data_IF_069583033853
#
_entry.id   IF_069583033853
#
_cell.length_a   1.000
_cell.length_b   1.000
_cell.length_c   1.000
_cell.angle_alpha   90.00
_cell.angle_beta   90.00
_cell.angle_gamma   90.00
#
_symmetry.space_group_name_H-M   'P 1'
#
loop_
_entity.id
_entity.type
_entity.pdbx_description
1 polymer ?
#
# COMPACT_ATOMS: atom_id res chain seq x y z
N UNK A 1 39.65 -47.80 -27.89
CA UNK A 1 38.42 -47.48 -27.76
C UNK A 1 38.67 -46.23 -28.51
N UNK A 2 38.56 -45.79 -29.72
CA UNK A 2 37.05 -45.28 -29.96
C UNK A 2 36.54 -43.86 -29.37
N UNK A 3 36.07 -43.14 -30.01
CA UNK A 3 35.98 -42.58 -31.51
C UNK A 3 35.80 -41.19 -31.51
N UNK A 4 36.31 -40.81 -32.83
CA UNK A 4 35.61 -40.34 -34.22
C UNK A 4 34.18 -39.80 -34.05
N UNK A 5 33.93 -38.28 -34.75
CA UNK A 5 34.01 -37.79 -35.78
C UNK A 5 33.00 -36.17 -35.24
N UNK A 6 33.20 -35.37 -35.90
CA UNK A 6 33.65 -34.97 -37.06
C UNK A 6 33.79 -33.61 -37.25
N UNK A 7 34.10 -32.46 -38.59
CA UNK A 7 34.53 -30.86 -38.63
C UNK A 7 32.92 -30.94 -39.82
N UNK A 8 31.84 -29.46 -39.30
CA UNK A 8 31.55 -29.51 -40.74
C UNK A 8 30.97 -27.45 -40.55
N UNK A 9 31.07 -27.41 -42.08
CA UNK A 9 31.41 -25.57 -41.87
C UNK A 9 30.29 -25.50 -42.58
N UNK A 10 29.36 -25.02 -43.13
CA UNK A 10 28.31 -24.04 -43.90
C UNK A 10 28.06 -22.89 -43.50
N UNK A 11 28.48 -21.51 -43.81
CA UNK A 11 28.26 -20.30 -44.88
C UNK A 11 27.28 -19.87 -44.58
N UNK A 12 27.32 -18.36 -44.53
CA UNK A 12 26.08 -17.02 -45.20
C UNK A 12 24.84 -17.58 -45.51
N UNK A 13 23.79 -16.86 -45.57
CA UNK A 13 23.15 -15.89 -45.88
C UNK A 13 22.77 -15.05 -45.98
N UNK A 14 22.55 -13.49 -45.70
CA UNK A 14 21.99 -12.51 -45.64
C UNK A 14 20.70 -12.52 -46.96
N UNK A 15 19.23 -12.00 -45.78
CA UNK A 15 18.35 -11.81 -46.65
C UNK A 15 18.04 -10.10 -46.12
N UNK A 16 18.03 -8.99 -46.95
CA UNK A 16 17.00 -7.91 -46.48
C UNK A 16 16.09 -7.36 -47.14
N UNK A 17 14.77 -7.62 -46.66
CA UNK A 17 13.43 -6.57 -46.95
C UNK A 17 13.20 -5.66 -46.31
N UNK A 18 13.44 -4.62 -46.48
CA UNK A 18 12.73 -3.40 -46.97
C UNK A 18 11.60 -3.24 -46.50
N UNK A 19 11.91 -1.75 -45.52
CA UNK A 19 10.62 -0.77 -45.30
C UNK A 19 9.79 -0.84 -45.72
N UNK A 20 7.97 -0.38 -45.22
CA UNK A 20 7.20 0.04 -46.14
C UNK A 20 6.43 1.26 -45.13
N UNK A 21 6.76 2.43 -45.69
CA UNK A 21 5.57 3.70 -44.53
C UNK A 21 4.22 3.27 -44.94
N UNK A 22 3.30 3.62 -44.49
CA UNK A 22 1.92 3.68 -44.95
C UNK A 22 0.78 4.83 -43.85
N UNK A 23 0.89 5.65 -44.38
CA UNK A 23 -0.24 6.87 -43.88
C UNK A 23 -1.10 7.10 -43.79
N UNK A 24 -2.45 7.74 -43.43
CA UNK A 24 -3.77 8.27 -44.03
C UNK A 24 -4.96 7.12 -43.25
N UNK A 25 -6.09 7.81 -43.06
CA UNK A 25 -6.53 8.83 -43.12
C UNK A 25 -7.38 9.01 -41.77
N UNK A 26 -7.64 10.30 -41.68
CA UNK A 26 -8.38 10.79 -40.36
C UNK A 26 -9.84 10.41 -41.34
N UNK A 27 -11.25 10.07 -40.59
CA UNK A 27 -12.29 10.02 -40.97
C UNK A 27 -13.34 10.41 -39.75
N UNK A 28 -13.85 12.02 -39.73
CA UNK A 28 -14.86 12.72 -39.20
C UNK A 28 -16.09 11.94 -39.19
N UNK A 29 -16.77 11.50 -38.35
CA UNK A 29 -18.40 11.71 -38.80
C UNK A 29 -19.09 12.18 -37.48
N UNK A 30 -19.82 13.25 -37.19
CA UNK A 30 -20.93 13.92 -35.96
C UNK A 30 -22.21 13.11 -36.38
N UNK A 31 -22.76 12.94 -35.07
CA UNK A 31 -23.94 12.64 -34.47
C UNK A 31 -24.33 13.55 -33.92
N UNK A 32 -25.22 14.08 -33.99
CA UNK A 32 -26.20 15.07 -32.78
C UNK A 32 -26.91 14.58 -32.09
N UNK A 33 -26.65 14.56 -30.66
CA UNK A 33 -28.01 13.97 -29.62
C UNK A 33 -28.47 15.21 -29.04
N UNK A 34 -29.46 16.04 -28.46
CA UNK A 34 -30.25 17.23 -28.11
C UNK A 34 -30.38 17.68 -26.50
N UNK A 35 -29.83 18.82 -26.14
CA UNK A 35 -30.29 19.15 -25.28
C UNK A 35 -31.70 19.46 -25.03
N UNK A 36 -32.40 19.18 -23.58
CA UNK A 36 -33.72 19.75 -23.38
C UNK A 36 -33.50 20.48 -22.58
N UNK A 37 -33.37 21.55 -22.21
CA UNK A 37 -33.92 22.43 -21.29
C UNK A 37 -35.54 22.09 -20.99
N UNK A 38 -36.09 22.02 -19.84
CA UNK A 38 -37.33 22.36 -18.95
C UNK A 38 -36.93 23.52 -17.93
N UNK A 39 -37.45 24.47 -18.46
CA UNK A 39 -37.09 25.49 -17.24
C UNK A 39 -38.86 26.19 -17.30
N UNK A 40 -39.38 27.06 -16.26
CA UNK A 40 -40.72 27.60 -15.76
C UNK A 40 -41.82 26.39 -15.45
N UNK A 41 -43.31 27.29 -14.31
CA UNK A 41 -43.44 28.41 -14.18
C UNK A 41 -43.64 28.49 -12.67
N UNK A 42 -43.87 29.95 -12.61
CA UNK A 42 -44.63 30.51 -11.12
C UNK A 42 -45.44 30.38 -10.58
N UNK A 43 -45.38 30.46 -9.37
CA UNK A 43 -45.92 31.98 -8.65
C UNK A 43 -45.84 31.70 -7.58
N UNK A 44 -45.22 33.17 -6.82
CA UNK A 44 -45.69 34.10 -6.25
C UNK A 44 -46.99 34.34 -5.61
N UNK A 45 -47.07 35.14 -4.26
CA UNK A 45 -46.61 35.94 -3.77
C UNK A 45 -46.46 36.79 -2.48
N UNK A 46 -45.48 37.44 -1.84
CA UNK A 46 -45.78 38.20 -0.98
C UNK A 46 -46.89 38.49 -0.16
N UNK A 47 -46.32 38.87 1.18
CA UNK A 47 -46.09 40.19 1.87
C UNK A 47 -45.93 39.92 2.74
N UNK A 48 -45.34 41.23 3.52
CA UNK A 48 -44.50 41.80 4.91
C UNK A 48 -45.51 42.38 5.27
N UNK A 49 -45.22 42.83 6.43
CA UNK A 49 -44.54 43.52 7.40
C UNK A 49 -44.40 44.10 9.01
N UNK A 50 -43.49 44.36 9.32
CA UNK A 50 -42.86 44.70 10.74
C UNK A 50 -43.50 45.08 11.59
N UNK A 51 -43.03 45.49 13.09
CA UNK A 51 -42.66 46.48 14.34
C UNK A 51 -42.35 45.57 15.07
N UNK A 52 -41.19 46.26 15.83
CA UNK A 52 -41.30 47.64 16.62
C UNK A 52 -41.60 47.57 18.08
N UNK A 53 -41.00 47.41 19.65
CA UNK A 53 -39.75 47.93 19.85
C UNK A 53 -40.16 47.92 21.18
N UNK A 54 -38.98 47.62 22.03
CA UNK A 54 -39.11 48.82 23.48
C UNK A 54 -39.78 48.17 24.63
N UNK A 55 -39.43 47.88 25.71
CA UNK A 55 -38.21 48.99 26.56
C UNK A 55 -38.03 48.39 28.51
N UNK A 56 -37.09 48.50 28.78
CA UNK A 56 -37.19 48.64 30.29
C UNK A 56 -37.87 48.66 31.04
N UNK A 57 -37.06 47.92 32.33
CA UNK A 57 -36.83 48.33 33.65
C UNK A 57 -35.56 47.68 34.47
N UNK A 58 -34.57 48.25 35.25
CA UNK A 58 -33.74 47.49 36.38
C UNK A 58 -34.20 48.28 37.62
N UNK A 59 -33.82 47.32 38.81
CA UNK A 59 -33.55 47.85 40.29
C UNK A 59 -33.20 46.92 41.44
N UNK A 60 -31.80 47.13 41.93
CA UNK A 60 -31.78 46.85 43.42
C UNK A 60 -31.36 45.15 43.77
N UNK A 61 -30.31 45.44 44.01
CA UNK A 61 -29.38 44.20 44.81
C UNK A 61 -30.03 43.63 45.93
N UNK A 62 -29.48 42.64 46.06
CA UNK A 62 -29.69 41.94 47.73
C UNK A 62 -28.63 40.96 47.66
N UNK A 63 -27.48 41.02 48.24
CA UNK A 63 -26.24 39.53 48.44
C UNK A 63 -26.26 38.90 49.49
N UNK A 64 -26.58 37.58 49.27
CA UNK A 64 -25.87 36.48 50.51
C UNK A 64 -25.65 35.35 49.53
N UNK A 65 -24.35 34.56 49.69
CA UNK A 65 -23.95 33.68 49.17
C UNK A 65 -24.42 32.49 49.25
N UNK A 66 -24.13 31.15 48.11
CA UNK A 66 -24.36 29.76 47.87
C UNK A 66 -23.34 29.47 47.07
N UNK A 67 -23.01 28.87 47.48
CA UNK A 67 -21.99 27.66 46.79
C UNK A 67 -22.51 26.74 45.94
N UNK A 68 -22.68 27.26 45.00
CA UNK A 68 -22.94 25.71 43.98
C UNK A 68 -21.73 25.23 43.44
N UNK A 69 -21.67 24.03 43.36
CA UNK A 69 -20.79 22.91 43.14
C UNK A 69 -20.72 22.68 41.41
N UNK A 70 -19.62 22.60 40.73
CA UNK A 70 -19.59 22.74 39.66
C UNK A 70 -20.10 21.71 39.00
N UNK A 71 -21.53 21.82 38.03
CA UNK A 71 -21.93 21.01 36.84
C UNK A 71 -20.92 19.80 36.77
N UNK A 72 -21.66 18.52 36.91
CA UNK A 72 -21.16 17.42 36.75
C UNK A 72 -20.61 17.15 35.16
N UNK A 73 -19.72 17.71 34.20
CA UNK A 73 -19.37 16.99 33.31
C UNK A 73 -19.88 15.34 32.64
N UNK A 74 -20.95 15.26 32.26
CA UNK A 74 -20.89 13.97 31.77
C UNK A 74 -19.79 12.94 30.68
N UNK A 75 -19.06 12.44 31.92
CA UNK A 75 -17.76 11.65 31.49
C UNK A 75 -18.64 10.79 30.61
N UNK A 76 -17.97 11.23 29.22
CA UNK A 76 -18.72 9.89 28.38
C UNK A 76 -17.46 8.78 28.37
N UNK A 77 -18.23 7.89 28.94
CA UNK A 77 -17.86 6.57 29.29
C UNK A 77 -16.50 6.27 27.94
N UNK A 78 -15.69 6.12 28.31
CA UNK A 78 -14.25 6.03 26.88
C UNK A 78 -14.84 4.44 26.44
N UNK A 79 -15.58 4.10 25.33
CA UNK A 79 -15.68 3.18 24.68
C UNK A 79 -14.46 2.09 24.66
N UNK A 80 -14.35 1.02 25.23
CA UNK A 80 -13.12 0.58 24.90
C UNK A 80 -12.94 0.18 23.47
N UNK A 81 -11.90 0.72 23.23
CA UNK A 81 -11.82 0.92 21.69
C UNK A 81 -11.30 -0.81 21.10
N UNK A 82 -12.37 -1.33 20.66
CA UNK A 82 -12.03 -2.52 20.27
C UNK A 82 -10.70 -3.02 19.60
N UNK A 83 -9.87 -3.71 20.00
CA UNK A 83 -8.54 -3.59 18.72
C UNK A 83 -8.54 -3.66 17.55
N UNK A 84 -9.03 -2.62 16.79
CA UNK A 84 -9.52 -3.00 15.10
C UNK A 84 -8.83 -4.16 14.69
N UNK A 85 -9.75 -5.09 14.10
CA UNK A 85 -8.73 -6.31 13.45
C UNK A 85 -8.17 -6.24 11.90
N UNK A 86 -7.05 -6.36 12.15
CA UNK A 86 -6.45 -5.97 10.98
C UNK A 86 -6.05 -7.65 9.99
N UNK A 87 -5.88 -7.30 8.80
CA UNK A 87 -6.19 -8.19 7.66
C UNK A 87 -4.74 -8.71 7.53
N UNK A 88 -4.41 -9.32 8.52
CA UNK A 88 -2.52 -9.58 8.38
C UNK A 88 -2.09 -10.88 7.73
N UNK A 89 -3.14 -11.69 6.81
CA UNK A 89 -2.75 -12.24 5.84
C UNK A 89 -2.83 -10.97 4.47
N UNK A 90 -2.76 -9.50 4.60
CA UNK A 90 -2.83 -8.92 3.91
C UNK A 90 -0.72 -8.95 3.19
N UNK A 91 -1.09 -8.22 1.85
CA UNK A 91 0.26 -7.49 0.89
C UNK A 91 0.89 -6.59 1.87
N UNK A 92 -0.19 -5.73 2.58
CA UNK A 92 -0.06 -4.31 3.51
C UNK A 92 0.43 -4.73 4.73
N UNK A 93 0.26 -6.19 5.13
CA UNK A 93 0.82 -6.97 6.18
C UNK A 93 1.68 -7.55 6.13
N UNK A 94 2.47 -7.62 5.26
CA UNK A 94 4.01 -7.91 4.63
C UNK A 94 3.89 -9.87 4.75
N UNK A 95 2.84 -10.51 4.48
CA UNK A 95 2.37 -11.71 4.16
C UNK A 95 2.73 -12.09 2.61
N UNK A 96 3.08 -13.16 2.57
CA UNK A 96 4.24 -13.73 1.34
C UNK A 96 3.71 -15.32 0.44
N UNK A 97 3.47 -15.90 -0.25
CA UNK A 97 3.06 -17.58 -0.28
C UNK A 97 4.40 -17.61 -0.84
N UNK A 98 4.47 -19.16 -0.13
CA UNK A 98 5.64 -19.62 -0.17
C UNK A 98 5.52 -21.08 -0.88
N UNK A 99 6.37 -21.79 -1.75
CA UNK A 99 6.15 -22.93 -2.45
C UNK A 99 5.40 -22.69 -3.95
N UNK A 100 4.72 -21.72 -4.38
CA UNK A 100 3.70 -21.58 -5.19
C UNK A 100 4.79 -21.34 -6.77
N UNK A 101 4.32 -21.67 -7.70
CA UNK A 101 4.70 -21.85 -9.15
C UNK A 101 4.48 -20.77 -10.05
N UNK A 102 3.02 -20.34 -9.69
CA UNK A 102 2.56 -18.90 -10.28
C UNK A 102 2.62 -18.16 -9.16
N UNK A 103 2.53 -16.54 -9.93
CA UNK A 103 2.73 -15.44 -8.97
C UNK A 103 1.19 -15.31 -8.62
N UNK A 104 -0.13 -15.60 -9.37
CA UNK A 104 -1.15 -15.04 -8.90
C UNK A 104 -1.74 -14.99 -7.66
N UNK A 105 -1.10 -15.56 -6.60
CA UNK A 105 -1.11 -15.72 -5.38
C UNK A 105 -1.36 -14.53 -4.61
N UNK A 106 -0.81 -13.32 -5.17
CA UNK A 106 -1.09 -12.51 -4.29
C UNK A 106 -2.27 -11.59 -4.76
N UNK A 107 -3.72 -11.90 -5.58
CA UNK A 107 -4.60 -11.48 -5.70
C UNK A 107 -5.41 -12.06 -4.55
N UNK A 108 -5.17 -12.97 -4.17
CA UNK A 108 -5.75 -13.34 -2.87
C UNK A 108 -5.72 -12.40 -1.76
N UNK A 109 -4.44 -11.26 -1.34
CA UNK A 109 -4.16 -10.73 -0.51
C UNK A 109 -3.46 -9.14 -1.21
N UNK A 110 -3.80 -9.34 -2.41
CA UNK A 110 -3.50 -7.49 -2.47
C UNK A 110 -4.05 -6.41 -1.82
N UNK A 111 -5.50 -6.91 -2.05
CA UNK A 111 -6.83 -6.31 -1.20
C UNK A 111 -7.23 -5.27 -2.25
N UNK A 112 -7.18 -4.87 -3.52
CA UNK A 112 -7.25 -3.95 -4.25
C UNK A 112 -8.56 -4.92 -5.07
N UNK A 113 -9.73 -3.74 -5.24
CA UNK A 113 -10.94 -3.93 -5.00
C UNK A 113 -12.11 -4.64 -6.05
N UNK A 114 -11.41 -4.57 -7.06
CA UNK A 114 -11.70 -5.37 -8.16
C UNK A 114 -10.87 -6.32 -9.00
N UNK A 115 -9.71 -6.64 -7.98
CA UNK A 115 -8.93 -8.02 -8.41
C UNK A 115 -9.72 -9.13 -8.73
N UNK A 116 -9.12 -9.63 -9.96
CA UNK A 116 -10.24 -10.58 -9.96
C UNK A 116 -9.83 -11.91 -9.53
N UNK A 117 -9.03 -12.34 -8.64
CA UNK A 117 -8.64 -13.02 -7.61
C UNK A 117 -7.73 -14.17 -8.34
N UNK A 118 -8.09 -15.69 -7.67
CA UNK A 118 -7.51 -16.50 -8.63
C UNK A 118 -8.84 -17.61 -9.05
N UNK A 119 -8.19 -18.15 -10.32
CA UNK A 119 -9.06 -19.24 -10.86
C UNK A 119 -8.08 -20.09 -11.24
N UNK A 120 -7.94 -21.77 -11.09
CA UNK A 120 -6.86 -22.72 -11.07
C UNK A 120 -7.58 -24.07 -11.32
N UNK A 121 -7.39 -24.36 -12.19
CA UNK A 121 -7.87 -26.09 -12.25
C UNK A 121 -7.53 -27.26 -11.37
N UNK A 122 -6.38 -26.94 -10.25
CA UNK A 122 -6.28 -28.00 -8.99
C UNK A 122 -7.15 -28.42 -8.56
N UNK A 123 -7.50 -29.51 -8.18
CA UNK A 123 -8.63 -29.51 -7.16
C UNK A 123 -8.31 -30.80 -6.73
N UNK A 124 -8.02 -30.58 -5.13
CA UNK A 124 -7.70 -29.52 -4.24
C UNK A 124 -6.64 -28.40 -4.58
N UNK A 125 -6.81 -27.11 -4.23
CA UNK A 125 -5.52 -26.22 -4.47
C UNK A 125 -5.16 -26.04 -3.03
N UNK A 126 -3.90 -25.96 -2.70
CA UNK A 126 -3.33 -25.62 -1.67
C UNK A 126 -2.24 -24.45 -2.08
N UNK A 127 -2.81 -23.59 -0.92
CA UNK A 127 -1.71 -22.14 -0.98
C UNK A 127 -1.22 -21.55 0.25
N UNK A 128 0.11 -22.36 0.80
CA UNK A 128 0.80 -21.31 1.55
C UNK A 128 1.22 -20.27 2.17
N UNK A 129 0.50 -19.35 2.57
CA UNK A 129 0.80 -17.93 3.30
C UNK A 129 2.04 -17.72 4.68
N UNK A 130 3.02 -17.43 4.17
CA UNK A 130 3.57 -16.62 5.47
C UNK A 130 3.24 -15.60 5.83
N UNK A 131 3.19 -15.60 7.55
CA UNK A 131 2.51 -14.32 7.65
C UNK A 131 4.06 -13.26 8.23
N UNK A 132 4.31 -12.37 8.43
CA UNK A 132 5.42 -11.27 8.78
C UNK A 132 5.72 -11.75 10.06
N UNK A 133 4.97 -12.46 10.87
CA UNK A 133 4.48 -12.11 11.32
C UNK A 133 3.99 -13.63 12.73
N UNK A 134 3.98 -13.57 13.35
CA UNK A 134 3.19 -14.47 14.15
C UNK A 134 1.70 -13.47 14.61
N UNK A 135 0.44 -13.80 14.45
CA UNK A 135 -0.22 -13.18 14.72
C UNK A 135 -1.77 -13.91 15.48
N UNK A 136 -2.39 -13.58 16.29
CA UNK A 136 -3.17 -13.66 16.81
C UNK A 136 -5.02 -13.88 16.11
N UNK A 137 -4.75 -14.50 15.30
CA UNK A 137 -6.00 -14.61 14.44
C UNK A 137 -7.74 -15.12 14.88
N UNK A 138 -8.77 -14.45 14.99
CA UNK A 138 -9.88 -14.23 15.53
C UNK A 138 -11.11 -14.50 14.25
N UNK A 139 -10.81 -14.58 13.00
CA UNK A 139 -11.54 -14.89 11.96
C UNK A 139 -10.79 -15.11 10.59
N UNK A 140 -11.45 -15.67 9.78
CA UNK A 140 -11.15 -15.89 8.42
C UNK A 140 -12.37 -15.17 7.37
N UNK A 141 -11.64 -14.33 6.07
CA UNK A 141 -12.99 -14.24 5.47
C UNK A 141 -12.44 -14.61 3.81
N UNK A 142 -13.05 -15.23 3.05
CA UNK A 142 -13.69 -15.82 1.49
C UNK A 142 -14.49 -14.82 0.75
N UNK A 143 -13.50 -14.21 -0.11
CA UNK A 143 -14.43 -13.40 -1.43
C UNK A 143 -14.76 -14.53 -2.52
N UNK A 144 -16.24 -14.58 -2.85
CA UNK A 144 -16.72 -14.95 -3.87
C UNK A 144 -15.80 -14.97 -4.91
N UNK A 145 -15.47 -15.83 -6.30
CA UNK A 145 -15.28 -15.36 -7.43
C UNK A 145 -16.07 -14.77 -7.90
N UNK A 146 -15.40 -13.45 -8.77
CA UNK A 146 -16.53 -12.56 -10.12
C UNK A 146 -17.46 -13.93 -11.21
N UNK A 147 -16.88 -14.82 -10.89
CA UNK A 147 -17.13 -15.62 -11.93
C UNK A 147 -17.90 -16.83 -11.37
N UNK A 148 -19.48 -17.14 -12.22
CA UNK A 148 -20.17 -18.12 -11.30
C UNK A 148 -19.44 -19.47 -11.78
N UNK A 149 -20.09 -20.61 -10.73
CA UNK A 149 -19.32 -22.33 -10.30
C UNK A 149 -17.82 -21.94 -10.36
N UNK A 150 -16.93 -20.98 -9.97
CA UNK A 150 -15.49 -20.96 -9.77
C UNK A 150 -15.19 -20.73 -8.27
N UNK A 151 -16.45 -20.44 -7.69
CA UNK A 151 -15.90 -20.45 -6.05
C UNK A 151 -16.07 -21.85 -5.19
N UNK A 152 -15.22 -21.99 -4.45
CA UNK A 152 -14.90 -23.10 -4.09
C UNK A 152 -15.63 -24.09 -3.24
N UNK A 153 -16.61 -25.01 -3.21
CA UNK A 153 -17.85 -25.81 -2.69
C UNK A 153 -17.11 -25.62 -0.77
N UNK A 154 -15.29 -26.05 -0.86
CA UNK A 154 -15.28 -26.35 0.41
C UNK A 154 -14.42 -25.96 0.85
N UNK A 155 -13.87 -25.17 2.09
CA UNK A 155 -12.80 -24.02 2.32
C UNK A 155 -12.27 -24.83 3.51
N UNK A 156 -10.76 -25.03 4.08
CA UNK A 156 -9.62 -25.72 4.74
C UNK A 156 -8.77 -24.43 5.24
N UNK A 157 -8.15 -24.10 6.19
CA UNK A 157 -7.40 -23.82 6.70
C UNK A 157 -6.49 -24.04 8.03
N UNK A 158 -5.59 -24.17 7.62
CA UNK A 158 -4.95 -24.82 8.74
C UNK A 158 -3.25 -24.03 9.11
N UNK A 159 -3.16 -23.84 10.56
CA UNK A 159 -2.27 -23.11 11.10
C UNK A 159 -1.04 -23.61 11.35
N UNK A 160 0.33 -23.21 11.53
CA UNK A 160 1.36 -23.73 12.19
C UNK A 160 2.29 -22.74 12.22
N UNK A 161 3.46 -22.61 13.15
CA UNK A 161 4.37 -21.89 13.75
C UNK A 161 5.67 -21.95 12.62
N UNK A 162 5.67 -23.30 12.12
CA UNK A 162 6.92 -23.24 10.54
C UNK A 162 6.27 -24.00 9.54
N UNK A 163 6.73 -23.13 7.92
CA UNK A 163 6.23 -23.47 7.18
C UNK A 163 6.56 -25.35 6.95
N UNK A 164 7.37 -25.86 7.89
CA UNK A 164 7.55 -27.58 7.71
C UNK A 164 6.38 -28.47 8.80
N UNK A 165 5.46 -27.53 8.97
CA UNK A 165 4.01 -28.14 10.23
C UNK A 165 4.71 -28.19 11.51
N UNK A 166 4.42 -28.92 12.43
CA UNK A 166 3.27 -29.74 12.26
C UNK A 166 2.11 -28.33 12.01
N UNK A 167 1.13 -28.94 11.28
CA UNK A 167 -0.23 -28.19 11.23
C UNK A 167 -1.16 -28.40 11.80
N UNK A 168 -1.97 -27.53 12.62
CA UNK A 168 -3.41 -27.72 12.87
C UNK A 168 -4.65 -26.66 12.64
N UNK A 169 -5.72 -27.82 12.04
CA UNK A 169 -6.71 -27.18 11.92
C UNK A 169 -7.58 -26.29 12.39
N UNK A 170 -7.78 -24.73 11.60
CA UNK A 170 -8.41 -23.73 12.52
C UNK A 170 -9.74 -23.50 12.16
N UNK A 171 -9.74 -24.25 10.51
CA UNK A 171 -11.15 -23.81 10.13
C UNK A 171 -11.45 -24.86 9.20
N UNK A 172 -12.55 -25.30 8.67
CA UNK A 172 -12.65 -26.97 7.81
C UNK A 172 -14.12 -26.81 7.94
N UNK A 173 -14.81 -26.08 6.47
CA UNK A 173 -16.35 -25.87 6.38
C UNK A 173 -16.72 -25.73 4.99
N UNK A 174 -17.62 -26.07 4.36
CA UNK A 174 -18.27 -25.72 3.19
C UNK A 174 -18.77 -24.53 3.24
N UNK A 175 -18.73 -23.81 1.92
CA UNK A 175 -19.07 -22.67 1.82
C UNK A 175 -20.72 -22.61 1.36
N UNK A 176 -21.70 -21.57 2.25
CA UNK A 176 -22.85 -21.14 2.24
C UNK A 176 -23.37 -20.86 0.52
N UNK A 177 -24.29 -22.09 -0.29
CA UNK A 177 -24.27 -21.77 -1.31
C UNK A 177 -23.56 -21.42 -2.81
N UNK A 178 -22.22 -22.48 -2.49
CA UNK A 178 -21.22 -22.07 -3.42
C UNK A 178 -21.80 -22.13 -5.03
N UNK A 179 -22.62 -22.76 -5.32
CA UNK A 179 -23.25 -23.50 -6.54
C UNK A 179 -24.19 -21.49 -6.93
N UNK A 180 -24.04 -21.02 -5.98
CA UNK A 180 -25.29 -19.82 -6.68
C UNK A 180 -24.89 -18.13 -5.75
N UNK A 181 -23.74 -18.58 -5.03
CA UNK A 181 -23.18 -17.29 -4.57
C UNK A 181 -23.20 -16.25 -5.15
N UNK A 182 -23.29 -14.98 -4.94
CA UNK A 182 -23.36 -13.74 -6.14
C UNK A 182 -21.79 -13.14 -6.12
N UNK A 183 -21.23 -12.87 -7.31
CA UNK A 183 -20.11 -12.09 -7.66
C UNK A 183 -19.62 -11.19 -6.24
N UNK A 184 -18.47 -11.08 -5.51
CA UNK A 184 -18.17 -10.18 -4.75
C UNK A 184 -18.71 -10.42 -3.11
N UNK A 185 -19.28 -11.54 -3.08
CA UNK A 185 -20.16 -11.77 -1.48
C UNK A 185 -18.76 -12.58 -0.19
N UNK A 186 -18.57 -11.67 0.64
CA UNK A 186 -17.55 -12.27 1.44
C UNK A 186 -18.33 -13.13 2.53
N UNK A 187 -18.08 -14.08 2.92
CA UNK A 187 -18.06 -14.88 3.54
C UNK A 187 -17.35 -14.88 4.76
N UNK A 188 -17.90 -14.53 6.12
CA UNK A 188 -17.10 -14.34 7.22
C UNK A 188 -17.07 -15.34 7.80
N UNK A 189 -15.81 -16.29 8.07
CA UNK A 189 -15.66 -16.99 9.44
C UNK A 189 -14.91 -17.21 10.48
N UNK A 190 -15.78 -16.52 11.51
CA UNK A 190 -15.25 -16.10 12.96
C UNK A 190 -14.60 -17.66 13.87
N UNK A 191 -13.73 -17.25 14.11
CA UNK A 191 -13.27 -18.18 15.08
C UNK A 191 -13.86 -18.57 16.37
N UNK A 192 -14.07 -20.09 16.73
CA UNK A 192 -14.66 -20.28 18.57
C UNK A 192 -13.36 -20.03 19.55
N UNK A 193 -12.61 -19.37 19.01
CA UNK A 193 -11.34 -19.14 19.80
C UNK A 193 -10.18 -18.52 19.03
N UNK A 194 -9.68 -17.96 19.44
CA UNK A 194 -8.45 -17.13 18.82
C UNK A 194 -7.17 -18.02 18.50
N UNK A 195 -6.56 -17.96 17.12
CA UNK A 195 -5.54 -19.08 16.70
C UNK A 195 -4.46 -18.48 16.82
N UNK A 196 -2.93 -18.96 17.49
CA UNK A 196 -1.74 -18.14 17.24
C UNK A 196 -0.82 -18.60 15.75
N UNK A 197 -0.64 -18.12 15.09
CA UNK A 197 -0.31 -18.81 13.18
C UNK A 197 1.02 -17.68 12.83
N UNK A 198 2.04 -18.59 12.02
CA UNK A 198 3.14 -18.19 11.25
C UNK A 198 2.63 -18.12 9.86
N UNK A 199 2.35 -19.60 9.59
CA UNK A 199 1.90 -19.65 8.58
C UNK A 199 0.69 -20.40 8.30
N UNK A 200 -0.18 -19.98 7.35
CA UNK A 200 -1.67 -20.59 7.05
C UNK A 200 -1.35 -21.35 6.02
N UNK A 201 -2.01 -22.71 5.69
CA UNK A 201 -2.24 -23.37 4.93
C UNK A 201 -3.80 -23.35 4.21
N UNK A 202 -3.89 -22.18 3.29
CA UNK A 202 -5.70 -22.21 2.55
C UNK A 202 -5.72 -23.42 1.24
N UNK A 203 -6.46 -24.67 1.25
CA UNK A 203 -6.44 -25.54 1.25
C UNK A 203 -8.39 -25.42 0.55
N UNK A 204 -8.23 -25.04 -1.03
CA UNK A 204 -9.75 -24.88 -1.79
C UNK A 204 -10.18 -26.36 -1.82
N UNK A 205 -11.02 -26.58 -2.16
CA UNK A 205 -12.06 -28.03 -2.80
C UNK A 205 -13.31 -27.89 -3.19
N UNK A 206 -13.77 -28.64 -4.77
CA UNK A 206 -14.83 -29.14 -4.80
C UNK A 206 -15.42 -30.11 -5.04
N UNK A 207 -16.24 -31.12 -5.39
CA UNK A 207 -16.29 -32.77 -5.88
C UNK A 207 -16.35 -32.02 -7.72
N UNK A 208 -15.77 -32.08 -8.03
CA UNK A 208 -15.30 -32.24 -9.74
C UNK A 208 -16.61 -32.03 -11.20
N UNK A 209 -17.43 -32.47 -10.57
CA UNK A 209 -18.88 -32.03 -11.02
C UNK A 209 -19.35 -30.42 -10.31
N UNK A 210 -19.00 -30.38 -10.12
CA UNK A 210 -19.05 -28.89 -9.45
C UNK A 210 -18.34 -27.52 -9.62
N UNK A 211 -17.01 -28.22 -9.73
CA UNK A 211 -16.10 -27.40 -10.42
C UNK A 211 -15.57 -27.25 -12.06
N UNK A 212 -16.62 -27.55 -12.78
CA UNK A 212 -15.95 -27.62 -14.08
C UNK A 212 -15.07 -26.72 -14.89
N UNK A 213 -14.90 -25.49 -14.86
CA UNK A 213 -13.87 -24.63 -14.58
C UNK A 213 -13.45 -24.03 -13.46
N UNK A 214 -12.61 -25.30 -12.49
CA UNK A 214 -11.88 -24.90 -11.97
C UNK A 214 -12.47 -24.14 -10.60
N UNK A 215 -11.95 -23.96 -9.61
CA UNK A 215 -11.81 -23.48 -7.95
C UNK A 215 -11.19 -22.13 -8.24
N UNK A 216 -11.60 -20.93 -7.37
CA UNK A 216 -11.02 -20.37 -7.21
C UNK A 216 -11.98 -19.03 -5.66
N UNK A 217 -10.65 -17.96 -5.52
CA UNK A 217 -11.64 -16.93 -4.53
C UNK A 217 -11.11 -15.76 -5.60
N UNK A 218 -12.23 -14.31 -5.09
CA UNK A 218 -11.76 -13.28 -5.33
C UNK A 218 -10.82 -12.46 -4.52
N UNK A 219 -10.92 -13.43 -2.74
CA UNK A 219 -10.08 -12.45 -1.62
C UNK A 219 -10.09 -14.08 -0.59
N UNK A 220 -8.56 -14.10 -0.05
CA UNK A 220 -8.51 -14.37 1.40
C UNK A 220 -7.86 -13.23 2.26
N UNK A 221 -9.04 -12.67 3.55
CA UNK A 221 -8.39 -12.78 4.43
C UNK A 221 -8.23 -13.47 5.52
N UNK A 222 -7.47 -12.64 6.76
CA UNK A 222 -7.27 -13.15 7.90
C UNK A 222 -7.31 -12.14 9.32
N UNK A 223 -8.31 -11.83 9.80
CA UNK A 223 -8.18 -10.96 10.95
C UNK A 223 -8.16 -11.32 11.92
N UNK A 224 -7.45 -10.47 12.71
CA UNK A 224 -6.53 -10.40 14.19
C UNK A 224 -5.67 -9.33 14.51
N UNK A 225 -4.82 -10.02 15.47
CA UNK A 225 -3.95 -9.08 15.62
C UNK A 225 -2.49 -9.32 15.64
N UNK A 226 -2.10 -8.62 15.00
CA UNK A 226 -0.29 -8.85 15.23
C UNK A 226 0.77 -8.79 16.23
N UNK A 227 1.31 -9.80 16.25
CA UNK A 227 1.99 -10.15 17.44
C UNK A 227 3.14 -9.22 17.26
N UNK A 228 4.32 -9.29 18.76
CA UNK A 228 5.46 -7.85 19.15
C UNK A 228 5.99 -7.57 17.87
N UNK A 229 5.64 -6.01 17.82
CA UNK A 229 6.65 -5.64 16.81
C UNK A 229 8.41 -5.95 16.29
N UNK A 230 8.74 -6.50 15.22
CA UNK A 230 9.83 -7.06 14.79
C UNK A 230 11.21 -6.40 14.55
N UNK A 231 12.10 -6.70 14.67
CA UNK A 231 12.87 -5.94 14.41
C UNK A 231 12.76 -5.77 12.58
N UNK A 232 13.54 -4.91 12.41
CA UNK A 232 13.35 -4.58 10.52
C UNK A 232 13.88 -5.33 9.81
N UNK A 233 13.14 -5.48 8.71
CA UNK A 233 13.81 -6.97 7.69
C UNK A 233 14.71 -6.33 6.79
N UNK A 234 15.94 -6.79 6.97
CA UNK A 234 16.93 -6.74 5.37
C UNK A 234 16.06 -6.99 5.08
N UNK A 235 16.27 -6.26 3.60
CA UNK A 235 16.23 -6.07 2.29
C UNK A 235 17.32 -5.23 1.59
N UNK A 236 18.24 -4.87 1.60
CA UNK A 236 19.64 -4.13 1.14
C UNK A 236 20.05 -5.71 -0.07
N UNK A 237 20.33 -5.09 -1.14
CA UNK A 237 20.54 -6.33 -2.44
C UNK A 237 20.35 -5.59 -4.03
N UNK A 238 20.76 -6.04 -4.57
CA UNK A 238 20.15 -6.32 -5.71
C UNK A 238 19.02 -7.22 -5.94
N UNK A 239 17.94 -7.03 -6.89
CA UNK A 239 16.87 -7.60 -7.62
C UNK A 239 16.69 -7.17 -8.74
N UNK A 240 16.04 -8.70 -8.96
CA UNK A 240 15.47 -8.97 -10.76
C UNK A 240 14.27 -8.44 -11.00
N UNK A 241 13.21 -7.82 -11.17
CA UNK A 241 11.99 -7.72 -11.48
C UNK A 241 11.66 -7.59 -12.98
N UNK A 242 11.59 -8.56 -13.63
CA UNK A 242 11.29 -8.53 -15.17
C UNK A 242 10.32 -8.08 -15.92
N UNK A 243 9.38 -6.61 -14.74
CA UNK A 243 8.14 -5.95 -15.54
C UNK A 243 8.38 -4.64 -14.77
N UNK A 244 7.99 -4.00 -15.06
CA UNK A 244 7.85 -2.36 -14.66
C UNK A 244 9.25 -1.52 -13.61
N UNK A 245 10.42 -2.05 -14.07
CA UNK A 245 11.80 -1.46 -13.55
C UNK A 245 12.86 -1.37 -14.88
N UNK A 246 11.85 -1.31 -16.00
CA UNK A 246 13.03 -0.71 -17.01
C UNK A 246 13.13 -1.81 -18.07
N UNK A 247 13.58 -2.09 -18.81
CA UNK A 247 13.80 -3.40 -19.79
C UNK A 247 14.90 -4.57 -19.03
N UNK A 248 15.58 -3.92 -18.76
CA UNK A 248 16.67 -4.72 -17.64
C UNK A 248 16.46 -5.13 -16.39
N UNK A 249 15.23 -4.45 -16.12
CA UNK A 249 14.43 -5.30 -14.82
C UNK A 249 15.07 -5.10 -13.52
N UNK A 250 16.49 -4.44 -13.50
CA UNK A 250 17.44 -4.71 -12.39
C UNK A 250 16.92 -3.36 -11.24
N UNK A 251 16.79 -3.57 -10.12
CA UNK A 251 16.65 -2.88 -9.00
C UNK A 251 17.55 -3.06 -7.64
N UNK A 252 18.30 -2.01 -7.63
CA UNK A 252 19.10 -1.49 -6.32
C UNK A 252 18.56 -1.21 -5.29
N UNK A 253 18.61 -1.65 -4.33
CA UNK A 253 18.06 -1.53 -2.66
C UNK A 253 19.27 -1.48 -1.36
N UNK A 254 19.34 0.03 -1.17
CA UNK A 254 20.09 0.19 0.12
C UNK A 254 18.84 0.22 1.25
N UNK A 255 19.75 0.11 2.49
CA UNK A 255 19.12 0.28 3.31
C UNK A 255 19.75 0.73 5.02
N UNK A 256 19.36 1.52 5.50
CA UNK A 256 20.02 2.11 6.71
C UNK A 256 18.65 1.71 8.14
N UNK A 257 18.82 1.61 8.70
CA UNK A 257 17.46 0.95 9.84
C UNK A 257 16.15 1.00 8.88
N UNK A 258 15.53 1.31 9.21
CA UNK A 258 13.93 1.36 8.47
C UNK A 258 13.52 1.76 7.40
N UNK A 259 14.72 2.99 7.19
CA UNK A 259 14.71 3.99 5.84
C UNK A 259 15.81 2.86 4.14
N UNK A 260 14.81 3.07 3.08
CA UNK A 260 15.16 2.29 1.99
C UNK A 260 15.40 3.20 1.33
N UNK A 261 15.76 3.34 0.01
CA UNK A 261 16.74 4.03 -0.90
C UNK A 261 17.07 2.90 -2.11
N UNK A 262 17.09 3.84 -3.05
CA UNK A 262 17.17 2.91 -4.49
C UNK A 262 17.55 3.15 -5.56
N UNK A 263 17.21 2.26 -7.07
CA UNK A 263 17.34 3.04 -8.17
C UNK A 263 17.27 1.34 -8.88
N UNK A 264 16.33 1.84 -10.16
CA UNK A 264 16.48 1.08 -11.60
C UNK A 264 16.78 1.31 -12.49
N UNK A 265 17.21 0.46 -13.38
CA UNK A 265 18.73 0.55 -14.25
C UNK A 265 18.31 -0.37 -15.43
N UNK A 266 19.07 0.74 -16.31
CA UNK A 266 19.29 -0.98 -17.60
C UNK A 266 20.48 -0.89 -17.43
N UNK A 267 20.87 -2.47 -17.92
CA UNK A 267 22.42 -2.99 -17.84
C UNK A 267 23.08 -3.19 -18.63
N UNK A 268 24.15 -3.16 -18.55
CA UNK A 268 25.01 -4.24 -19.57
C UNK A 268 25.78 -4.97 -19.36
N UNK A 269 24.74 -6.37 -19.69
CA UNK A 269 24.94 -8.02 -19.48
C UNK A 269 24.35 -8.23 -18.16
N UNK A 270 24.32 -9.50 -18.00
CA UNK A 270 23.59 -9.90 -16.68
C UNK A 270 24.29 -10.82 -15.86
N UNK A 271 26.03 -11.06 -16.19
CA UNK A 271 26.53 -11.67 -15.16
C UNK A 271 28.18 -10.99 -15.97
N UNK A 272 28.66 -10.44 -15.10
CA UNK A 272 28.45 -9.60 -13.77
C UNK A 272 27.10 -8.30 -14.04
N UNK A 273 26.45 -8.26 -13.43
CA UNK A 273 25.79 -6.96 -13.62
C UNK A 273 26.21 -5.82 -13.67
N UNK A 274 25.97 -4.73 -14.49
CA UNK A 274 26.65 -3.50 -14.48
C UNK A 274 25.52 -2.27 -14.65
N UNK A 275 25.65 -1.43 -13.91
CA UNK A 275 24.61 -0.49 -14.59
C UNK A 275 25.13 0.49 -15.52
N UNK A 276 23.61 0.77 -16.67
CA UNK A 276 24.39 1.21 -17.81
C UNK A 276 23.53 3.24 -17.98
N UNK A 277 22.70 2.47 -17.28
CA UNK A 277 21.63 3.71 -17.05
C UNK A 277 20.63 3.80 -16.06
N UNK A 278 21.25 4.87 -15.17
CA UNK A 278 20.08 4.73 -14.11
C UNK A 278 18.42 5.30 -14.85
N UNK A 279 17.58 5.19 -14.76
CA UNK A 279 15.82 5.43 -14.90
C UNK A 279 15.18 5.81 -13.92
N UNK A 280 15.39 5.57 -12.91
CA UNK A 280 14.63 6.42 -11.34
C UNK A 280 15.06 5.87 -10.55
N UNK A 281 14.77 6.58 -9.50
CA UNK A 281 14.67 6.20 -7.80
C UNK A 281 13.83 5.96 -7.14
N UNK A 282 14.60 5.19 -5.99
CA UNK A 282 13.16 4.73 -5.13
C UNK A 282 13.35 5.34 -3.66
N UNK A 283 12.54 5.75 -3.39
CA UNK A 283 12.89 6.01 -1.80
C UNK A 283 11.10 5.73 -1.17
N UNK A 284 11.85 5.09 0.39
CA UNK A 284 11.10 4.23 0.35
C UNK A 284 11.40 3.84 2.29
N UNK A 285 10.45 2.75 2.79
CA UNK A 285 10.87 2.71 4.45
C UNK A 285 10.29 0.97 4.77
N UNK A 286 10.55 0.48 5.38
CA UNK A 286 10.41 -0.85 6.20
C UNK A 286 9.59 -0.72 7.07
N UNK A 287 8.09 -1.07 6.89
CA UNK A 287 6.62 -1.12 7.93
C UNK A 287 7.15 -2.93 8.72
N UNK A 288 6.29 -2.40 9.80
CA UNK A 288 5.90 -2.98 10.94
C UNK A 288 5.99 -4.54 10.33
N UNK A 289 5.18 -4.66 9.29
CA UNK A 289 5.29 -6.02 8.92
C UNK A 289 6.27 -6.78 7.86
N UNK A 290 7.52 -5.93 7.97
CA UNK A 290 8.68 -5.92 6.91
C UNK A 290 8.58 -5.86 5.59
N UNK A 291 7.44 -5.25 5.17
CA UNK A 291 7.36 -4.63 3.91
C UNK A 291 7.60 -3.22 3.66
N UNK A 292 8.09 -3.69 2.10
CA UNK A 292 9.01 -1.96 2.04
C UNK A 292 7.18 -1.02 2.02
N UNK A 293 6.91 0.13 1.86
CA UNK A 293 6.10 1.03 1.45
C UNK A 293 7.28 2.02 0.67
N UNK A 294 6.93 2.46 -0.31
CA UNK A 294 7.83 3.35 -1.55
C UNK A 294 6.88 4.32 -2.53
N UNK A 295 8.30 5.13 -2.75
CA UNK A 295 7.51 5.56 -3.82
C UNK A 295 8.67 5.77 -4.88
N UNK A 296 8.02 5.10 -6.51
CA UNK A 296 9.05 5.02 -7.68
C UNK A 296 9.26 6.49 -7.92
N UNK A 297 10.62 7.09 -8.12
CA UNK A 297 10.40 7.82 -8.90
C UNK A 297 10.96 8.23 -10.62
N UNK A 298 10.32 8.62 -11.73
CA UNK A 298 11.42 8.55 -12.72
C UNK A 298 12.00 9.49 -13.58
N UNK A 299 12.64 9.77 -13.93
CA UNK A 299 13.46 10.96 -13.98
C UNK A 299 12.87 12.15 -14.69
N UNK A 300 12.09 11.76 -15.91
CA UNK A 300 11.36 12.71 -16.05
C UNK A 300 9.94 12.95 -16.08
N UNK A 301 9.25 12.36 -14.97
CA UNK A 301 8.07 12.65 -14.57
C UNK A 301 8.02 13.26 -13.01
N UNK A 302 7.30 14.12 -12.92
CA UNK A 302 6.94 15.07 -11.69
C UNK A 302 6.34 14.73 -10.60
N UNK A 303 5.62 13.46 -10.86
CA UNK A 303 5.22 12.42 -9.75
C UNK A 303 5.67 11.43 -9.95
N UNK A 304 6.13 10.91 -8.56
CA UNK A 304 6.33 10.03 -8.45
C UNK A 304 5.11 8.72 -7.79
N UNK A 305 5.73 7.75 -8.25
CA UNK A 305 4.49 6.45 -8.37
C UNK A 305 4.27 5.44 -6.61
N UNK A 306 3.59 6.14 -5.83
CA UNK A 306 3.32 4.80 -4.60
C UNK A 306 3.56 3.21 -4.68
N UNK A 307 3.80 2.72 -4.05
CA UNK A 307 3.95 1.68 -4.04
C UNK A 307 4.29 0.78 -2.58
N UNK A 308 4.24 -0.62 -2.82
CA UNK A 308 4.61 -1.16 -1.67
C UNK A 308 5.60 -2.87 -2.33
N UNK A 309 6.76 -3.49 -1.58
CA UNK A 309 7.32 -4.85 -2.08
C UNK A 309 7.00 -5.62 -0.63
N UNK A 310 6.27 -6.82 -1.08
CA UNK A 310 6.42 -7.76 0.15
C UNK A 310 7.87 -8.71 -0.54
N UNK A 311 8.27 -9.60 0.79
CA UNK A 311 9.00 -10.56 0.38
C UNK A 311 9.39 -11.79 1.19
N UNK A 312 9.29 -12.62 0.74
CA UNK A 312 9.85 -13.96 1.17
C UNK A 312 10.31 -13.85 2.44
N UNK A 313 9.94 -15.10 3.14
CA UNK A 313 10.27 -15.16 4.46
C UNK A 313 12.25 -15.90 4.46
N UNK A 314 12.43 -15.96 2.97
CA UNK A 314 14.32 -17.06 3.08
C UNK A 314 14.96 -15.86 2.58
N UNK A 315 14.03 -14.20 1.74
CA UNK A 315 15.18 -13.42 1.41
C UNK A 315 14.92 -13.38 -0.09
N UNK A 316 14.52 -14.60 -0.65
CA UNK A 316 14.95 -14.84 -2.53
C UNK A 316 14.17 -14.02 -3.13
N UNK A 317 12.77 -14.23 -2.90
CA UNK A 317 11.82 -13.59 -3.45
C UNK A 317 10.99 -12.20 -3.13
N UNK A 318 10.58 -11.51 -4.03
CA UNK A 318 10.17 -10.65 -3.04
C UNK A 318 9.00 -10.19 -4.66
N UNK A 319 7.94 -9.47 -4.37
CA UNK A 319 6.88 -8.99 -4.85
C UNK A 319 6.45 -7.57 -4.97
N UNK A 320 6.02 -6.81 -6.65
CA UNK A 320 5.94 -5.29 -6.25
C UNK A 320 4.98 -5.17 -6.82
N UNK A 321 3.89 -4.16 -6.05
CA UNK A 321 2.68 -3.88 -6.79
C UNK A 321 3.02 -1.99 -6.46
N UNK A 322 2.57 -1.40 -7.94
CA UNK A 322 3.01 0.04 -8.13
C UNK A 322 1.53 0.82 -8.23
N UNK A 323 1.12 1.48 -7.41
CA UNK A 323 -0.30 2.19 -7.53
C UNK A 323 0.05 3.15 -8.62
N UNK A 324 -0.77 4.05 -9.42
CA UNK A 324 -1.55 4.72 -10.19
C UNK A 324 -2.05 5.90 -9.26
N UNK A 325 -1.98 7.41 -9.12
CA UNK A 325 -3.04 8.45 -8.37
C UNK A 325 -4.12 8.14 -8.27
N UNK A 326 -4.56 7.58 -9.24
CA UNK A 326 -5.74 6.85 -9.94
C UNK A 326 -6.41 5.84 -9.50
N UNK A 327 -5.43 5.09 -8.60
CA UNK A 327 -5.71 3.58 -8.65
C UNK A 327 -6.94 2.84 -7.61
N UNK A 328 -8.29 3.11 -8.04
CA UNK A 328 -9.26 2.80 -7.92
C UNK A 328 -9.94 1.16 -8.12
N UNK A 329 -8.48 0.79 -9.21
CA UNK A 329 -9.06 -0.50 -10.21
C UNK A 329 -7.90 -1.37 -10.30
N UNK A 330 -7.91 -2.71 -10.68
CA UNK A 330 -6.80 -3.46 -10.63
C UNK A 330 -5.93 -3.10 -11.69
N UNK A 331 -6.88 -2.67 -12.64
CA UNK A 331 -6.20 -2.32 -14.03
C UNK A 331 -5.12 -1.03 -14.00
N UNK A 332 -5.50 -0.70 -12.96
CA UNK A 332 -4.28 0.79 -12.16
C UNK A 332 -3.28 0.39 -11.61
N UNK A 333 -2.98 -1.11 -10.81
CA UNK A 333 -1.65 -1.49 -10.44
C UNK A 333 -1.07 -2.41 -11.35
N UNK A 334 0.42 -1.71 -11.03
CA UNK A 334 1.30 -2.87 -11.62
C UNK A 334 2.08 -3.36 -10.84
N UNK A 335 2.10 -4.66 -11.64
CA UNK A 335 2.32 -5.85 -10.29
C UNK A 335 3.96 -6.54 -11.62
N UNK A 336 5.00 -6.81 -10.63
CA UNK A 336 6.11 -7.59 -10.81
C UNK A 336 6.63 -8.20 -9.60
N UNK A 337 6.72 -9.65 -10.14
CA UNK A 337 7.41 -10.45 -8.90
C UNK A 337 8.47 -10.81 -9.44
N UNK A 338 9.77 -10.44 -8.33
CA UNK A 338 11.39 -10.33 -8.80
C UNK A 338 11.89 -11.36 -7.30
N UNK A 339 13.17 -11.55 -7.93
CA UNK A 339 14.14 -12.74 -7.73
C UNK A 339 15.32 -11.80 -6.90
N UNK A 340 15.91 -11.79 -5.39
CA UNK A 340 17.34 -11.22 -4.85
C UNK A 340 18.14 -12.41 -5.74
N UNK A 341 18.72 -11.27 -6.50
CA UNK A 341 20.17 -12.07 -7.07
C UNK A 341 21.40 -11.78 -6.07
N UNK A 342 21.43 -10.82 -5.35
CA UNK A 342 22.24 -11.24 -3.85
C UNK A 342 22.51 -9.69 -3.23
N UNK A 343 23.64 -9.61 -2.37
CA UNK A 343 24.13 -8.43 -2.07
C UNK A 343 24.84 -8.04 -2.92
N UNK A 344 25.16 -6.58 -3.41
CA UNK A 344 25.82 -5.71 -4.60
C UNK A 344 26.50 -4.52 -3.54
N UNK A 345 27.90 -4.01 -4.55
CA UNK A 345 28.14 -3.23 -4.59
C UNK A 345 28.33 -1.79 -5.70
N UNK A 346 26.93 -2.44 -6.48
CA UNK A 346 27.02 -1.17 -7.15
C UNK A 346 26.22 -0.23 -6.85
N UNK A 347 26.00 1.17 -7.24
CA UNK A 347 26.01 2.47 -6.95
C UNK A 347 24.54 2.99 -7.74
N UNK A 348 23.85 3.78 -7.38
CA UNK A 348 22.81 4.15 -7.48
C UNK A 348 23.59 5.61 -8.56
N UNK A 349 24.48 5.80 -8.57
CA UNK A 349 25.18 7.23 -9.85
C UNK A 349 26.40 6.22 -10.10
N UNK A 350 26.54 6.13 -11.43
CA UNK A 350 27.64 6.20 -12.29
C UNK A 350 28.66 7.05 -12.15
N UNK A 351 28.34 8.25 -11.76
CA UNK A 351 29.27 9.44 -11.46
C UNK A 351 30.15 9.49 -10.52
N UNK A 352 29.89 8.74 -8.77
CA UNK A 352 31.09 8.37 -7.74
C UNK A 352 30.16 9.98 -7.00
N UNK A 353 29.18 10.56 -7.93
CA UNK A 353 28.35 11.89 -6.44
C UNK A 353 27.52 10.99 -5.67
N UNK A 354 27.40 10.89 -4.14
CA UNK A 354 26.18 10.91 -3.69
C UNK A 354 25.14 11.46 -3.70
N UNK A 355 24.56 11.45 -4.86
CA UNK A 355 22.77 11.64 -5.49
C UNK A 355 21.73 11.83 -3.87
N UNK A 356 21.66 12.23 -2.95
CA UNK A 356 20.44 12.46 -2.33
C UNK A 356 19.07 11.91 -3.15
N UNK A 357 18.43 11.12 -2.82
CA UNK A 357 17.39 10.64 -3.70
C UNK A 357 16.17 11.72 -3.13
N UNK A 358 15.79 11.86 -1.96
CA UNK A 358 15.04 12.52 -0.77
C UNK A 358 15.40 13.88 -0.83
N UNK A 359 16.70 14.74 -1.74
CA UNK A 359 16.88 15.74 -2.35
C UNK A 359 16.41 16.01 -3.13
N UNK A 360 16.51 15.22 -4.27
CA UNK A 360 16.19 14.94 -5.51
C UNK A 360 15.21 15.37 -5.58
N UNK A 361 14.05 14.26 -5.20
CA UNK A 361 13.04 14.66 -5.05
C UNK A 361 11.80 15.44 -5.02
N UNK A 362 12.53 16.03 -3.73
CA UNK A 362 12.34 17.75 -3.14
C UNK A 362 12.06 19.04 -3.95
N UNK A 363 13.63 18.38 -4.95
CA UNK A 363 13.60 19.58 -5.72
C UNK A 363 12.73 19.31 -7.46
N UNK A 364 12.33 17.96 -7.61
CA UNK A 364 11.95 17.76 -9.03
C UNK A 364 10.46 18.07 -8.61
N UNK A 365 9.92 17.52 -8.00
CA UNK A 365 8.38 17.47 -7.83
C UNK A 365 8.02 18.35 -5.98
N UNK A 366 8.82 19.05 -5.41
CA UNK A 366 7.89 19.66 -3.79
C UNK A 366 7.70 19.04 -3.47
N UNK A 367 7.93 17.39 -3.29
CA UNK A 367 7.55 16.52 -2.26
C UNK A 367 8.12 15.34 -1.92
N UNK A 368 8.23 14.92 -0.98
CA UNK A 368 8.75 13.96 -0.17
C UNK A 368 7.67 13.24 1.00
N UNK A 369 7.83 11.67 0.64
CA UNK A 369 7.39 11.24 1.73
C UNK A 369 8.00 10.13 3.24
N UNK A 370 8.20 10.68 4.33
CA UNK A 370 9.02 10.27 5.23
C UNK A 370 8.43 9.02 5.73
N UNK A 371 8.98 7.69 4.65
CA UNK A 371 8.58 6.76 5.02
C UNK A 371 9.47 6.19 6.21
N UNK A 372 9.19 5.18 7.39
CA UNK A 372 9.57 4.80 8.39
C UNK A 372 9.38 5.82 9.14
N UNK A 373 8.39 7.05 9.38
CA UNK A 373 7.90 7.60 10.43
C UNK A 373 7.20 7.49 10.61
N UNK A 374 6.81 6.33 11.34
CA UNK A 374 5.23 5.86 11.88
C UNK A 374 5.14 6.21 12.70
N UNK A 375 3.60 5.77 13.48
CA UNK A 375 2.88 6.40 14.56
C UNK A 375 2.32 5.38 14.64
N UNK A 376 2.06 4.55 16.16
CA UNK A 376 0.73 3.90 16.56
C UNK A 376 -0.56 4.30 15.87
N UNK A 377 -1.27 2.93 16.20
CA UNK A 377 -2.92 3.45 16.03
C UNK A 377 -3.06 4.51 17.12
N UNK A 378 -4.01 5.63 16.96
CA UNK A 378 -4.52 6.76 17.38
C UNK A 378 -3.54 7.92 18.48
N UNK A 379 -2.16 7.58 17.99
CA UNK A 379 -0.79 8.34 18.55
C UNK A 379 -0.68 9.32 17.33
N UNK A 380 -0.41 10.21 18.07
CA UNK A 380 1.03 11.19 17.47
C UNK A 380 2.50 11.36 17.99
N UNK A 381 2.76 10.14 18.73
CA UNK A 381 4.06 10.27 19.54
C UNK A 381 5.11 9.48 18.83
N UNK A 382 6.02 9.97 17.88
CA UNK A 382 6.95 9.51 17.41
C UNK A 382 7.65 8.33 17.89
N UNK A 383 7.66 6.86 17.10
CA UNK A 383 8.32 5.98 18.04
C UNK A 383 10.15 6.26 17.88
N UNK A 384 10.54 5.15 18.40
CA UNK A 384 12.44 4.75 18.43
C UNK A 384 12.84 4.85 16.78
N UNK A 385 12.10 3.86 16.08
CA UNK A 385 12.10 3.16 14.41
C UNK A 385 12.29 4.70 13.85
N UNK A 386 11.22 5.95 13.80
CA UNK A 386 11.34 7.10 13.44
C UNK A 386 12.36 7.70 13.07
N UNK A 387 12.87 7.72 14.03
CA UNK A 387 14.38 8.62 14.48
C UNK A 387 15.28 8.51 13.57
N UNK A 388 16.03 7.56 13.27
CA UNK A 388 17.31 7.59 12.34
C UNK A 388 16.62 8.35 10.74
N UNK A 389 15.83 8.64 10.58
CA UNK A 389 14.87 8.92 9.73
C UNK A 389 15.04 10.24 9.55
N UNK A 390 14.06 10.96 10.57
CA UNK A 390 14.29 11.89 10.93
C UNK A 390 15.62 12.96 11.24
N UNK A 391 16.46 12.10 11.58
CA UNK A 391 18.30 12.99 12.16
C UNK A 391 18.44 12.81 10.29
N UNK A 392 18.39 11.59 9.55
CA UNK A 392 18.54 11.86 8.05
C UNK A 392 18.36 13.41 7.49
N UNK A 393 16.89 13.82 7.34
CA UNK A 393 16.04 14.43 6.90
C UNK A 393 16.54 16.29 7.73
N UNK A 394 16.87 16.05 9.33
CA UNK A 394 17.78 16.95 9.69
C UNK A 394 18.85 17.38 8.75
N UNK A 395 19.79 16.30 8.99
CA UNK A 395 21.17 16.71 8.12
C UNK A 395 20.61 16.99 6.78
N UNK A 396 19.82 16.76 5.73
CA UNK A 396 19.76 17.20 4.93
C UNK A 396 18.89 18.71 4.65
N UNK A 397 18.41 18.88 5.81
CA UNK A 397 17.60 19.99 6.17
C UNK A 397 18.58 20.92 6.33
N UNK A 398 19.48 20.85 6.65
CA UNK A 398 20.90 21.70 7.42
C UNK A 398 21.35 22.39 6.58
N UNK A 399 21.99 21.18 5.60
CA UNK A 399 22.61 21.53 3.81
C UNK A 399 22.03 22.38 3.09
N UNK A 400 20.54 22.14 3.32
CA UNK A 400 19.50 23.13 2.30
C UNK A 400 18.76 24.24 3.75
N UNK A 401 19.35 25.13 4.18
CA UNK A 401 18.86 26.02 4.92
C UNK A 401 18.15 27.27 4.61
N UNK A 402 18.66 27.23 3.23
CA UNK A 402 17.20 28.27 2.36
C UNK A 402 15.91 27.61 2.15
N UNK A 403 15.66 26.94 2.57
CA UNK A 403 14.62 26.26 2.24
C UNK A 403 13.14 26.27 2.85
N UNK A 404 12.11 26.59 2.44
CA UNK A 404 11.08 26.47 3.14
C UNK A 404 10.10 25.37 3.35
N UNK A 405 10.30 24.52 4.28
CA UNK A 405 9.50 23.18 4.24
C UNK A 405 8.45 23.12 4.78
N UNK A 406 7.06 23.09 4.60
CA UNK A 406 5.90 22.42 4.91
C UNK A 406 6.30 21.21 5.68
N UNK A 407 5.68 21.11 6.86
CA UNK A 407 5.42 19.05 7.52
C UNK A 407 3.99 19.08 7.24
N UNK A 408 3.80 17.97 6.21
CA UNK A 408 2.58 18.15 5.96
C UNK A 408 1.74 16.51 6.46
N UNK A 409 0.90 16.62 7.26
CA UNK A 409 0.44 15.31 8.09
C UNK A 409 -0.97 15.24 7.59
N UNK A 410 -1.03 13.26 7.28
CA UNK A 410 -2.29 13.10 6.27
C UNK A 410 -2.50 11.64 7.18
N UNK A 411 -4.03 11.47 6.88
CA UNK A 411 -4.57 9.91 7.20
C UNK A 411 -5.59 9.32 6.11
N UNK A 412 -5.95 8.05 6.65
CA UNK A 412 -7.04 7.58 5.75
C UNK A 412 -8.38 7.91 6.06
N UNK A 413 -9.25 7.80 5.44
CA UNK A 413 -10.27 8.44 5.43
C UNK A 413 -11.30 7.64 6.55
N UNK A 414 -10.86 6.39 7.60
CA UNK A 414 -11.34 6.28 8.93
C UNK A 414 -11.52 6.58 10.10
N UNK A 415 -12.24 6.88 10.59
CA UNK A 415 -12.86 7.33 11.99
C UNK A 415 -12.86 8.83 11.38
N UNK A 416 -13.80 9.78 12.60
CA UNK A 416 -14.39 11.29 11.76
C UNK A 416 -13.01 12.09 11.28
N UNK A 417 -13.56 13.07 10.67
CA UNK A 417 -12.80 13.93 9.98
C UNK A 417 -11.98 14.59 10.96
N UNK A 418 -12.96 15.36 11.70
CA UNK A 418 -12.46 16.28 13.06
C UNK A 418 -11.19 15.35 13.69
N UNK A 419 -11.48 14.22 14.43
CA UNK A 419 -10.57 13.22 14.68
C UNK A 419 -9.37 13.02 13.76
N UNK A 420 -9.39 12.49 12.71
CA UNK A 420 -8.33 12.72 11.84
C UNK A 420 -7.77 13.96 11.48
N UNK A 421 -8.66 15.30 11.40
CA UNK A 421 -7.85 16.75 11.26
C UNK A 421 -6.74 16.67 12.28
N UNK A 422 -7.55 16.86 13.50
CA UNK A 422 -6.06 16.33 14.79
C UNK A 422 -5.18 15.69 14.94
N UNK A 423 -5.64 14.32 14.32
CA UNK A 423 -4.58 13.19 14.78
C UNK A 423 -3.38 13.93 13.60
N UNK A 424 -3.43 13.69 12.20
CA UNK A 424 -2.66 14.82 10.82
C UNK A 424 -1.78 16.05 11.18
N UNK A 425 -2.67 16.92 12.06
CA UNK A 425 -1.68 18.48 12.72
C UNK A 425 -1.19 17.91 14.27
N UNK A 426 -1.25 16.77 14.98
CA UNK A 426 -0.67 16.73 16.07
C UNK A 426 0.69 15.95 15.74
N UNK A 427 0.72 15.12 14.68
CA UNK A 427 1.57 14.42 13.94
C UNK A 427 2.69 15.02 13.02
N UNK A 428 2.26 16.01 12.01
CA UNK A 428 2.73 17.29 11.40
C UNK A 428 3.87 18.22 12.91
N UNK A 429 2.85 18.30 13.81
CA UNK A 429 3.89 18.98 14.68
C UNK A 429 4.64 18.14 15.33
N UNK A 430 4.75 17.07 15.67
CA UNK A 430 5.61 16.42 16.26
C UNK A 430 6.94 16.34 15.62
N UNK A 431 6.76 15.87 14.59
CA UNK A 431 7.94 15.83 13.07
C UNK A 431 8.20 17.26 13.25
N UNK A 432 7.64 18.51 12.98
CA UNK A 432 8.52 19.68 12.78
C UNK A 432 9.28 19.79 13.87
N UNK A 433 8.91 19.52 15.30
CA UNK A 433 9.54 20.00 16.59
C UNK A 433 10.70 19.23 16.96
N UNK A 434 10.56 17.88 16.26
CA UNK A 434 11.85 16.80 16.36
C UNK A 434 12.92 18.05 15.58
N UNK A 435 12.56 18.10 13.88
CA UNK A 435 13.39 18.39 13.25
C UNK A 435 14.10 19.97 13.63
N UNK A 436 13.28 20.76 14.08
CA UNK A 436 13.55 21.54 15.42
C UNK A 436 14.75 21.70 16.21
N UNK A 437 14.37 20.54 17.04
CA UNK A 437 15.68 20.06 18.31
C UNK A 437 16.29 19.34 18.07
N UNK A 438 16.86 18.92 16.42
CA UNK A 438 17.76 18.29 15.44
C UNK A 438 18.54 19.62 15.32
N UNK A 439 18.23 20.83 15.40
CA UNK A 439 18.84 21.42 15.00
C UNK A 439 18.49 22.17 13.52
N UNK A 440 17.43 21.78 12.88
CA UNK A 440 17.32 22.48 11.52
C UNK A 440 17.01 23.81 11.91
N UNK A 441 17.85 24.57 10.64
CA UNK A 441 17.16 26.82 10.60
C UNK A 441 16.89 26.77 10.00
N UNK A 442 16.10 25.87 8.56
CA UNK A 442 15.29 26.25 7.30
C UNK A 442 14.14 26.40 8.06
N UNK A 443 13.09 27.29 7.26
CA UNK A 443 11.44 27.81 7.51
C UNK A 443 10.80 26.41 7.73
N UNK A 444 10.57 26.37 9.11
CA UNK A 444 9.85 24.59 9.40
C UNK A 444 8.14 25.05 9.94
N UNK A 445 7.01 24.47 8.37
CA UNK A 445 5.71 25.06 9.02
C UNK A 445 5.29 23.39 9.73
N UNK A 446 3.61 23.19 9.98
CA UNK A 446 3.40 21.84 10.12
C UNK A 446 1.92 22.50 10.28
N UNK A 447 1.42 21.22 9.09
CA UNK A 447 0.21 21.03 9.11
C UNK A 447 -0.69 19.88 8.87
N UNK A 448 -1.50 19.84 9.53
CA UNK A 448 -2.65 18.50 9.19
C UNK A 448 -3.62 18.99 8.07
N UNK A 449 -4.09 17.82 7.52
CA UNK A 449 -4.90 17.97 6.59
C UNK A 449 -6.26 16.85 6.32
N UNK A 450 -5.67 15.46 7.61
CA UNK A 450 -6.71 14.91 8.01
C UNK A 450 -6.95 13.95 6.44
N UNK A 451 -8.00 13.26 6.31
CA UNK A 451 -8.44 12.32 5.00
C UNK A 451 -8.61 13.40 3.65
N UNK A 452 -8.44 14.32 3.93
CA UNK A 452 -8.97 15.51 2.65
C UNK A 452 -7.71 15.49 1.57
N UNK A 453 -6.59 15.04 1.43
CA UNK A 453 -5.79 14.98 0.37
C UNK A 453 -5.04 13.51 0.34
N UNK A 454 -5.87 12.35 0.12
CA UNK A 454 -5.64 11.71 -0.46
C UNK A 454 -4.46 11.11 -1.44
N UNK A 455 -3.50 10.14 -1.39
CA UNK A 455 -2.67 10.10 -2.22
C UNK A 455 -3.18 8.96 -3.40
N UNK A 456 -4.04 8.16 -2.85
CA UNK A 456 -4.44 6.62 -3.91
C UNK A 456 -6.33 6.76 -2.76
N UNK A 457 -6.66 6.09 -3.35
CA UNK A 457 -8.09 5.88 -3.09
C UNK A 457 -8.39 4.85 -1.88
N UNK A 458 -9.12 5.34 -0.68
CA UNK A 458 -9.32 5.17 0.33
C UNK A 458 -10.18 3.53 0.07
N UNK A 459 -9.60 2.58 -0.48
CA UNK A 459 -10.64 1.87 -0.87
C UNK A 459 -10.27 0.33 -0.36
N UNK A 460 -9.16 0.12 0.27
CA UNK A 460 -8.11 -1.14 0.50
C UNK A 460 -7.40 -0.20 1.69
N UNK A 461 -7.17 -1.38 2.20
CA UNK A 461 -5.85 -1.61 3.32
C UNK A 461 -4.58 -1.24 3.26
N UNK A 462 -4.52 -1.75 1.86
CA UNK A 462 -2.82 -1.34 1.04
C UNK A 462 -2.87 0.34 0.68
N UNK A 463 -3.75 0.74 0.40
CA UNK A 463 -4.26 1.66 -0.06
C UNK A 463 -4.17 3.07 0.54
N UNK A 464 -5.45 2.39 2.14
CA UNK A 464 -5.30 3.50 2.75
C UNK A 464 -3.70 3.61 3.46
N UNK A 465 -3.00 2.75 3.88
CA UNK A 465 -1.74 2.43 4.20
C UNK A 465 -0.81 3.52 3.58
N UNK A 466 -1.07 3.87 2.08
CA UNK A 466 -0.12 4.61 1.40
C UNK A 466 -0.68 6.06 1.93
N UNK A 467 -1.75 6.52 2.37
CA UNK A 467 -2.62 7.55 2.94
C UNK A 467 -2.00 7.72 4.27
N UNK A 468 -1.95 7.26 5.02
CA UNK A 468 -1.30 7.36 6.25
C UNK A 468 0.35 7.52 6.11
N UNK A 469 0.63 8.77 6.04
CA UNK A 469 1.62 9.69 5.44
C UNK A 469 2.08 10.99 6.24
N UNK A 470 3.47 11.12 6.29
CA UNK A 470 3.68 12.67 6.65
C UNK A 470 5.12 13.33 5.49
N UNK A 471 4.09 14.09 4.77
CA UNK A 471 5.39 14.62 4.27
C UNK A 471 6.28 15.16 4.29
N UNK A 472 7.08 16.02 3.62
CA UNK A 472 7.96 17.55 3.78
C UNK A 472 7.34 18.13 1.81
N UNK A 473 6.75 19.01 2.34
CA UNK A 473 6.51 19.95 1.09
C UNK A 473 7.71 21.63 0.97
N UNK A 474 8.18 21.44 -0.62
CA UNK A 474 9.13 22.67 -0.95
C UNK A 474 8.05 23.90 -0.91
N UNK A 475 7.82 25.20 0.21
CA UNK A 475 7.25 26.22 -0.75
C UNK A 475 7.81 27.30 -1.06
#
# INVERSE_FOLDING_TARGET
MTSRSRIFFITRRSIAVTALMSASAVLVLAGCHRQQDEASNTSSAKVLPDSAANSDAAAAAGASASAAAPAAASAANPATAEAQQIDVASLSAGAFAIGQSSDDWFRLVDGVPDSPGIQVNSNPYELVLALPGEAQITSFAFGSSPQRQVTPHHVKVDTAASASGPWTTAYDADIPGADNIQPGVVVRAPLQQPVTAKFLRLTLSSPPEQAPNGIGLSRFSAYGTPGAARSVRQVAGLYHFPLNFGSSGYVLLQQQGASVEGCYFESQGSDPVRVSQVLGTIVGGIEQGGYLRLTRNEQQSKLGTPGIMAFSPDGKQAFSALFTADAHTFSSVAESPGERVGASNLTCDPSGKPSDAVASQLEQTGHVQLYGVNFDLDKSTLRADAKPVLDRMATLLKTHADWKIEVAGHTDSTGEDAHNMKLSQDRADAVAQYLKSAGVTSTLTSKGYGSTQPLVPNTTDALRAQNRRVELVKQ
#
